data_IF_366869813494
#
_entry.id   IF_366869813494
#
_cell.length_a   1.000
_cell.length_b   1.000
_cell.length_c   1.000
_cell.angle_alpha   90.00
_cell.angle_beta   90.00
_cell.angle_gamma   90.00
#
_symmetry.space_group_name_H-M   'P 1'
#
loop_
_entity.id
_entity.type
_entity.pdbx_description
1 polymer ?
#
# COMPACT_ATOMS: atom_id res chain seq x y z
N UNK A 1 -13.46 12.18 -11.76
CA UNK A 1 -13.95 10.56 -11.02
C UNK A 1 -12.48 9.67 -10.38
N UNK A 2 -12.90 9.80 -8.81
CA UNK A 2 -11.59 8.52 -8.51
C UNK A 2 -11.87 7.25 -8.93
N UNK A 3 -11.06 6.42 -9.34
CA UNK A 3 -11.50 4.78 -10.04
C UNK A 3 -10.28 4.19 -9.59
N UNK A 4 -10.68 2.65 -9.35
CA UNK A 4 -9.39 1.95 -9.44
C UNK A 4 -9.39 0.95 -10.49
N UNK A 5 -8.03 1.00 -11.09
CA UNK A 5 -7.74 0.42 -12.06
C UNK A 5 -7.17 -0.95 -12.34
N UNK A 6 -6.83 -1.65 -13.06
CA UNK A 6 -5.57 -2.77 -13.27
C UNK A 6 -4.24 -1.79 -14.18
N UNK A 7 -3.26 -2.05 -13.50
CA UNK A 7 -2.09 -0.96 -13.94
C UNK A 7 -1.80 -1.30 -15.45
N UNK A 8 -2.17 -2.43 -16.14
CA UNK A 8 -2.27 -2.83 -17.33
C UNK A 8 -3.12 -2.18 -18.34
N UNK A 9 -4.63 -1.86 -17.66
CA UNK A 9 -5.62 -1.39 -18.58
C UNK A 9 -5.19 -0.05 -19.74
N UNK A 10 -4.24 0.43 -19.48
CA UNK A 10 -3.69 1.42 -20.17
C UNK A 10 -1.68 1.50 -19.99
N UNK A 11 -1.04 1.36 -21.20
CA UNK A 11 0.20 1.26 -20.86
C UNK A 11 0.82 2.50 -19.73
N UNK A 12 -0.16 3.53 -20.24
CA UNK A 12 0.29 4.98 -19.64
C UNK A 12 0.04 4.79 -18.03
N UNK A 13 -0.76 3.61 -17.51
CA UNK A 13 -1.11 3.66 -16.21
C UNK A 13 -0.08 2.95 -15.25
N UNK A 14 0.64 2.17 -15.91
CA UNK A 14 1.72 1.32 -15.41
C UNK A 14 2.71 2.39 -15.72
N UNK A 15 3.40 2.94 -16.55
CA UNK A 15 4.62 4.14 -16.60
C UNK A 15 4.40 4.91 -15.18
N UNK A 16 2.95 5.49 -15.25
CA UNK A 16 3.19 6.67 -14.14
C UNK A 16 3.06 5.91 -13.15
N UNK A 17 2.70 4.78 -12.48
CA UNK A 17 2.82 4.13 -11.41
C UNK A 17 4.47 3.49 -11.36
N UNK A 18 4.72 3.11 -12.15
CA UNK A 18 6.36 2.89 -12.36
C UNK A 18 7.48 4.54 -11.18
N UNK A 19 6.99 5.41 -12.25
CA UNK A 19 7.25 6.78 -11.84
C UNK A 19 6.60 7.09 -10.26
N UNK A 20 6.12 6.86 -10.07
CA UNK A 20 5.42 7.08 -8.27
C UNK A 20 6.57 6.41 -7.61
N UNK A 21 6.36 4.66 -8.03
CA UNK A 21 7.25 3.76 -7.22
C UNK A 21 8.69 4.39 -7.09
N UNK A 22 9.41 4.57 -8.32
CA UNK A 22 10.68 5.52 -8.04
C UNK A 22 10.34 6.35 -7.00
N UNK A 23 9.92 7.07 -7.63
CA UNK A 23 10.03 8.60 -6.99
C UNK A 23 9.81 8.41 -5.25
N UNK A 24 8.89 7.34 -4.71
CA UNK A 24 8.63 7.13 -3.45
C UNK A 24 9.09 5.97 -2.77
N UNK A 25 10.50 5.17 -3.85
CA UNK A 25 11.48 4.13 -3.20
C UNK A 25 11.64 3.56 -1.91
N UNK A 26 12.34 4.91 -1.45
CA UNK A 26 12.99 4.93 0.27
C UNK A 26 11.81 4.72 0.96
N UNK A 27 10.59 4.98 0.86
CA UNK A 27 9.29 4.99 2.15
C UNK A 27 8.89 3.63 1.31
N UNK A 28 9.10 2.28 0.66
CA UNK A 28 8.23 1.51 -0.11
C UNK A 28 9.00 0.44 -0.11
N UNK A 29 10.56 0.45 0.20
CA UNK A 29 11.67 -0.45 -0.06
C UNK A 29 12.59 -0.49 0.81
N UNK A 30 12.94 -1.79 1.55
CA UNK A 30 14.42 -1.62 1.83
C UNK A 30 15.68 -1.84 1.54
N UNK A 31 17.10 -2.02 1.67
CA UNK A 31 18.00 -2.06 0.76
C UNK A 31 18.19 -3.24 0.09
N UNK A 32 17.61 -4.37 0.59
CA UNK A 32 17.56 -6.07 -0.01
C UNK A 32 17.10 -5.29 -1.50
N UNK A 33 15.75 -4.77 -1.38
CA UNK A 33 15.10 -5.11 -2.74
C UNK A 33 15.16 -4.21 -3.46
N UNK A 34 16.34 -3.29 -2.56
CA UNK A 34 16.49 -2.11 -3.88
C UNK A 34 18.20 -2.79 -5.21
N UNK A 35 19.56 -3.32 -4.26
CA UNK A 35 20.52 -3.31 -4.62
C UNK A 35 20.55 -4.29 -5.12
N UNK A 36 19.53 -5.72 -5.42
CA UNK A 36 19.54 -6.86 -6.00
C UNK A 36 18.44 -6.78 -7.61
N UNK A 37 17.74 -5.75 -8.26
CA UNK A 37 17.32 -5.82 -9.18
C UNK A 37 17.28 -4.58 -10.06
N UNK A 38 17.05 -4.64 -11.28
CA UNK A 38 16.40 -3.63 -12.10
C UNK A 38 15.10 -3.42 -11.79
N UNK A 39 14.91 -2.12 -11.33
CA UNK A 39 13.64 -1.55 -10.57
C UNK A 39 12.45 -1.66 -11.66
N UNK A 40 12.60 -1.76 -13.07
CA UNK A 40 11.14 -1.93 -13.62
C UNK A 40 10.95 -3.50 -13.92
N UNK A 41 11.30 -4.56 -13.79
CA UNK A 41 11.49 -5.77 -13.71
C UNK A 41 10.71 -6.28 -12.00
N UNK A 42 11.73 -5.43 -10.90
CA UNK A 42 11.14 -5.54 -9.88
C UNK A 42 9.46 -5.34 -9.63
N UNK A 43 9.20 -3.78 -9.90
CA UNK A 43 8.42 -3.19 -10.30
C UNK A 43 7.24 -4.17 -10.77
N UNK A 44 7.14 -4.58 -12.23
CA UNK A 44 6.49 -5.41 -12.94
C UNK A 44 6.44 -6.84 -12.35
N UNK A 45 6.96 -7.64 -11.45
CA UNK A 45 7.35 -8.75 -10.54
C UNK A 45 6.43 -8.53 -9.54
N UNK A 46 6.03 -7.32 -8.73
CA UNK A 46 5.56 -6.83 -8.09
C UNK A 46 4.09 -6.97 -8.37
N UNK A 47 3.84 -6.28 -9.44
CA UNK A 47 2.07 -6.81 -9.59
C UNK A 47 1.88 -7.49 -9.81
N UNK A 48 2.69 -8.32 -10.83
CA UNK A 48 2.39 -9.95 -10.78
C UNK A 48 2.51 -10.49 -9.67
N UNK A 49 2.42 -10.11 -8.99
CA UNK A 49 2.41 -11.44 -7.79
C UNK A 49 1.33 -11.37 -6.29
N UNK A 50 1.32 -9.76 -6.83
CA UNK A 50 -0.04 -9.27 -5.75
C UNK A 50 -1.25 -8.81 -6.66
N UNK A 51 -1.28 -9.26 -7.81
CA UNK A 51 -2.39 -9.55 -8.95
C UNK A 51 -3.72 -10.26 -8.08
N UNK A 52 -4.70 -10.62 -8.05
CA UNK A 52 -5.39 -9.55 -8.65
C UNK A 52 -5.48 -8.08 -7.26
N UNK A 53 -5.12 -7.95 -6.94
CA UNK A 53 -5.12 -7.05 -5.53
C UNK A 53 -3.85 -5.86 -5.70
N UNK A 54 -3.60 -5.31 -6.73
CA UNK A 54 -3.36 -4.41 -7.11
C UNK A 54 -3.58 -3.43 -8.45
N UNK A 55 -4.30 -1.88 -7.33
CA UNK A 55 -4.87 -1.24 -8.20
C UNK A 55 -4.18 0.43 -8.66
N UNK A 56 -3.97 0.72 -9.66
CA UNK A 56 -3.87 2.14 -9.59
C UNK A 56 -5.27 2.84 -9.27
N UNK A 57 -4.86 4.39 -8.68
CA UNK A 57 -5.75 5.20 -8.51
C UNK A 57 -5.83 6.63 -9.45
N UNK A 58 -7.05 6.67 -9.96
CA UNK A 58 -6.60 7.34 -11.39
C UNK A 58 -7.84 8.61 -11.03
N UNK A 59 -7.39 9.68 -11.67
CA UNK A 59 -8.54 10.48 -11.83
C UNK A 59 -8.56 11.26 -13.42
N UNK A 60 -9.68 10.63 -13.99
CA UNK A 60 -8.98 9.91 -15.76
C UNK A 60 -8.00 9.01 -15.98
N UNK A 61 -7.20 10.03 -16.65
CA UNK A 61 -5.73 9.56 -17.22
C UNK A 61 -4.98 9.45 -16.29
N UNK A 62 -4.82 10.35 -14.81
CA UNK A 62 -3.76 11.05 -14.34
C UNK A 62 -4.05 9.93 -13.32
N UNK A 63 -2.81 9.12 -12.90
CA UNK A 63 -2.70 8.10 -12.02
C UNK A 63 -1.93 9.39 -10.60
N UNK A 64 -2.91 9.55 -9.56
CA UNK A 64 -2.98 9.85 -8.64
C UNK A 64 -2.04 9.26 -7.60
N UNK A 65 -2.30 7.72 -7.54
CA UNK A 65 -1.41 6.71 -6.55
C UNK A 65 -1.42 5.38 -6.93
N UNK A 66 -1.19 4.19 -6.11
CA UNK A 66 -1.26 2.84 -6.12
C UNK A 66 -1.59 2.51 -5.03
N UNK A 67 -2.76 1.27 -4.48
CA UNK A 67 -2.53 0.12 -3.30
C UNK A 67 -2.16 -0.95 -3.78
N UNK A 68 -1.77 -1.33 -3.21
CA UNK A 68 -1.80 -3.28 -3.46
C UNK A 68 -2.27 -3.96 -1.93
N UNK A 69 -2.91 -4.97 -2.19
CA UNK A 69 -2.22 -5.90 -1.05
C UNK A 69 -1.15 -7.54 -1.06
N UNK A 70 -0.85 -7.29 -0.01
CA UNK A 70 0.29 -8.72 -0.14
C UNK A 70 -0.16 -9.42 1.72
N UNK A 71 0.65 -10.42 1.47
CA UNK A 71 1.09 -11.55 2.42
C UNK A 71 -0.68 -11.78 2.91
N UNK A 72 -1.04 -12.08 2.19
CA UNK A 72 -2.78 -12.85 2.32
C UNK A 72 -2.98 -13.89 3.20
N UNK A 73 -3.06 -13.46 4.10
CA UNK A 73 -3.84 -15.27 5.30
C UNK A 73 -5.38 -15.22 5.03
N UNK A 74 -5.20 -16.69 4.64
CA UNK A 74 -7.02 -17.15 4.40
C UNK A 74 -6.65 -18.03 3.01
N UNK A 75 -7.66 -18.61 2.65
CA UNK A 75 -7.93 -19.88 1.76
C UNK A 75 -8.99 -18.80 0.55
N UNK A 76 -9.29 -19.74 -0.48
CA UNK A 76 -9.62 -19.56 -1.57
C UNK A 76 -11.28 -19.39 -1.45
N UNK A 77 -11.57 -19.10 -0.37
CA UNK A 77 -12.87 -19.26 0.39
C UNK A 77 -13.10 -18.30 0.92
N UNK A 78 -12.42 -17.67 2.06
CA UNK A 78 -12.28 -16.93 3.41
C UNK A 78 -10.58 -16.15 3.02
N UNK A 79 -11.07 -14.85 3.08
CA UNK A 79 -10.01 -14.13 3.29
C UNK A 79 -9.56 -13.89 4.81
N UNK A 80 -8.84 -13.40 5.53
CA UNK A 80 -8.75 -13.46 7.05
C UNK A 80 -8.17 -11.90 7.04
N UNK A 81 -6.59 -11.92 6.55
CA UNK A 81 -5.63 -10.46 6.92
C UNK A 81 -4.96 -10.51 5.72
N UNK A 82 -4.85 -9.10 5.60
CA UNK A 82 -3.92 -8.62 4.33
C UNK A 82 -2.84 -7.54 4.58
N UNK A 83 -1.69 -7.63 4.25
CA UNK A 83 -0.88 -6.46 4.43
C UNK A 83 -1.43 -5.28 3.07
N UNK A 84 -1.39 -3.90 3.48
CA UNK A 84 -1.78 -3.08 2.79
C UNK A 84 -0.60 -2.27 2.54
N UNK A 85 -0.14 -1.94 0.86
CA UNK A 85 0.76 -1.23 0.87
C UNK A 85 -0.05 0.09 -0.15
N UNK A 86 0.49 1.38 0.29
CA UNK A 86 0.09 2.33 -0.37
C UNK A 86 1.11 3.76 -1.07
N UNK A 87 0.73 4.27 -2.25
CA UNK A 87 1.58 5.64 -2.12
C UNK A 87 0.82 6.34 -2.95
N UNK A 88 0.62 7.76 -2.88
CA UNK A 88 0.11 8.88 -3.00
C UNK A 88 0.89 9.65 -3.95
N UNK A 89 0.79 10.41 -5.07
CA UNK A 89 1.94 11.64 -5.03
C UNK A 89 1.59 12.51 -4.66
N UNK A 90 2.53 13.78 -3.55
CA UNK A 90 2.41 14.65 -3.19
C UNK A 90 1.16 15.93 -3.55
N UNK A 91 0.54 15.56 -4.71
CA UNK A 91 -0.05 16.62 -5.70
C UNK A 91 -1.80 16.48 -4.98
N UNK A 92 -2.01 14.96 -4.45
CA UNK A 92 -2.57 14.72 -4.01
C UNK A 92 -3.26 14.39 -2.36
N UNK A 93 -2.21 14.92 -1.97
CA UNK A 93 -1.90 14.87 -0.14
C UNK A 93 -2.80 15.48 0.72
N UNK A 94 -3.78 15.07 1.85
CA UNK A 94 -4.83 15.70 2.25
C UNK A 94 -6.23 15.11 2.24
N UNK A 95 -7.86 15.57 2.10
CA UNK A 95 -8.38 14.80 2.20
C UNK A 95 -8.51 14.20 1.21
N UNK A 96 -8.54 13.92 -0.33
CA UNK A 96 -8.32 13.31 -1.27
C UNK A 96 -7.78 11.67 -0.68
N UNK A 97 -6.84 11.90 -0.39
CA UNK A 97 -5.88 10.13 0.09
C UNK A 97 -6.76 9.52 1.16
N UNK A 98 -7.61 10.79 2.03
CA UNK A 98 -8.25 10.31 3.31
C UNK A 98 -9.56 9.41 2.77
N UNK A 99 -10.11 10.07 1.42
CA UNK A 99 -11.22 9.28 1.13
C UNK A 99 -10.96 8.24 0.14
N UNK A 100 -9.77 8.19 -0.64
CA UNK A 100 -9.57 6.68 -1.22
C UNK A 100 -9.09 5.65 -0.19
N UNK A 101 -8.50 6.27 0.85
CA UNK A 101 -7.97 5.20 1.93
C UNK A 101 -9.48 4.61 2.57
N UNK A 102 -10.25 5.22 2.95
CA UNK A 102 -11.34 4.95 3.64
C UNK A 102 -12.03 3.84 2.64
N UNK A 103 -12.57 4.44 1.49
CA UNK A 103 -13.20 3.66 0.29
C UNK A 103 -12.30 2.38 0.24
N UNK A 104 -10.85 2.42 -0.06
CA UNK A 104 -10.26 0.95 -0.42
C UNK A 104 -10.49 0.33 0.65
N UNK A 105 -10.66 0.53 2.28
CA UNK A 105 -10.72 -0.30 2.88
C UNK A 105 -11.88 -1.12 3.57
N UNK A 106 -12.64 -0.01 3.26
CA UNK A 106 -14.23 -0.40 3.11
C UNK A 106 -14.52 -1.46 2.28
N UNK A 107 -13.95 -1.23 1.00
CA UNK A 107 -14.14 -2.53 -0.72
C UNK A 107 -13.11 -3.45 0.22
N UNK A 108 -12.52 -3.35 1.24
CA UNK A 108 -11.51 -4.37 1.46
C UNK A 108 -12.54 -5.88 2.43
N UNK A 109 -13.07 -4.73 3.35
CA UNK A 109 -13.99 -5.72 4.45
C UNK A 109 -15.46 -5.94 3.53
N UNK A 110 -16.14 -5.40 2.90
CA UNK A 110 -16.93 -5.78 2.13
C UNK A 110 -16.94 -7.06 1.22
N UNK A 111 -16.13 -6.59 0.11
CA UNK A 111 -16.11 -7.32 -1.02
C UNK A 111 -14.87 -8.65 -0.81
N UNK A 112 -13.68 -8.42 -0.05
CA UNK A 112 -12.74 -10.14 0.55
C UNK A 112 -13.25 -10.39 1.44
N UNK A 113 -14.07 -9.96 2.64
CA UNK A 113 -14.27 -10.46 3.68
C UNK A 113 -13.52 -10.40 5.00
N UNK A 114 -12.39 -9.74 4.50
CA UNK A 114 -11.25 -9.37 5.31
C UNK A 114 -11.59 -9.04 6.26
N UNK A 115 -10.88 -9.37 7.84
CA UNK A 115 -11.02 -9.26 9.28
C UNK A 115 -10.33 -8.46 9.46
N UNK A 116 -9.28 -8.01 9.32
CA UNK A 116 -7.92 -7.34 9.77
C UNK A 116 -7.18 -6.80 8.48
N UNK A 117 -6.87 -6.02 8.76
CA UNK A 117 -5.97 -4.89 7.55
C UNK A 117 -4.67 -4.38 8.34
N UNK A 118 -2.89 -4.73 7.87
CA UNK A 118 -2.30 -4.32 8.16
C UNK A 118 -1.40 -3.42 7.38
N UNK A 119 -0.55 -2.65 7.70
CA UNK A 119 0.87 -1.69 7.46
C UNK A 119 1.84 -1.66 7.79
N UNK A 120 2.80 -2.16 6.97
CA UNK A 120 4.00 -2.05 7.98
C UNK A 120 4.68 -0.60 7.25
N UNK A 121 5.42 0.42 8.30
CA UNK A 121 5.86 1.75 8.18
C UNK A 121 7.30 1.86 8.80
N UNK A 122 7.92 2.76 7.81
CA UNK A 122 9.32 3.23 8.65
C UNK A 122 8.68 3.98 9.29
N UNK A 123 9.56 4.13 10.45
CA UNK A 123 9.42 5.19 11.56
C UNK A 123 9.13 6.73 11.17
N UNK A 124 9.74 7.31 10.30
CA UNK A 124 10.10 8.09 9.61
C UNK A 124 8.89 8.52 8.42
N UNK A 125 8.34 8.01 8.29
CA UNK A 125 7.42 7.79 7.18
C UNK A 125 6.05 8.52 7.73
N UNK A 126 6.56 9.98 8.81
CA UNK A 126 5.43 10.77 9.44
C UNK A 126 3.53 10.75 8.34
N UNK A 127 3.49 10.96 7.08
CA UNK A 127 2.65 10.88 6.56
C UNK A 127 1.72 9.61 6.22
N UNK A 128 2.05 8.30 6.26
CA UNK A 128 1.84 7.21 6.09
C UNK A 128 1.13 6.90 7.99
N UNK A 129 1.54 7.10 8.52
CA UNK A 129 1.57 6.97 9.71
C UNK A 129 0.19 8.04 10.15
N UNK A 130 0.23 9.26 9.92
CA UNK A 130 -1.03 10.19 10.07
C UNK A 130 -2.01 10.04 9.42
N UNK A 131 -2.19 9.16 7.82
CA UNK A 131 -3.07 8.71 6.92
C UNK A 131 -3.75 7.48 7.97
N UNK A 132 -3.39 6.51 8.19
CA UNK A 132 -3.84 5.05 8.87
C UNK A 132 -4.08 5.74 10.11
N UNK A 133 -3.60 6.29 11.05
CA UNK A 133 -4.37 6.53 12.14
C UNK A 133 -6.01 7.71 11.95
N UNK A 134 -5.71 8.26 10.73
CA UNK A 134 -6.94 8.78 10.28
C UNK A 134 -7.82 7.72 9.72
N UNK A 135 -7.87 6.90 9.54
CA UNK A 135 -8.33 5.55 8.51
C UNK A 135 -8.80 4.52 9.36
N UNK A 136 -8.54 4.83 11.19
CA UNK A 136 -8.93 4.11 11.92
C UNK A 136 -8.16 2.73 12.40
N UNK A 137 -6.53 3.14 11.93
CA UNK A 137 -5.43 1.64 12.32
C UNK A 137 -5.09 2.29 13.87
N UNK A 138 -4.38 1.35 14.22
CA UNK A 138 -4.01 1.61 15.59
C UNK A 138 -2.52 0.98 15.51
N UNK A 139 -1.92 1.35 16.10
CA UNK A 139 -0.03 0.59 16.53
C UNK A 139 -0.24 -0.59 16.97
N UNK A 140 0.05 -1.47 16.56
CA UNK A 140 -0.23 -2.27 17.43
C UNK A 140 1.26 -3.38 17.80
N UNK A 141 2.56 -2.70 17.00
CA UNK A 141 3.72 -3.47 17.44
C UNK A 141 5.20 -2.70 16.58
N UNK A 142 6.08 -2.55 17.02
CA UNK A 142 7.57 -2.14 16.70
C UNK A 142 8.33 -3.54 16.48
N UNK A 143 8.46 -3.77 15.05
CA UNK A 143 9.82 -5.12 14.82
C UNK A 143 10.95 -4.07 15.00
N UNK A 144 11.63 -4.93 15.80
CA UNK A 144 13.14 -3.99 16.00
C UNK A 144 14.07 -4.47 14.87
N UNK A 145 14.94 -3.41 14.49
CA UNK A 145 15.98 -3.96 13.51
C UNK A 145 15.67 -4.99 12.26
N UNK A 146 14.65 -4.40 11.83
CA UNK A 146 13.41 -5.69 11.19
C UNK A 146 14.63 -5.63 10.01
N UNK A 147 14.94 -4.85 9.36
CA UNK A 147 15.37 -4.58 7.99
C UNK A 147 16.75 -3.81 7.56
N UNK A 148 17.37 -3.28 6.94
CA UNK A 148 18.44 -2.43 6.63
C UNK A 148 17.81 -1.76 5.10
N UNK A 149 18.21 0.05 6.08
CA UNK A 149 18.14 0.99 5.16
C UNK A 149 18.89 2.29 5.21
N UNK A 150 19.39 2.34 3.87
CA UNK A 150 20.79 3.58 3.95
C UNK A 150 21.83 2.70 4.90
N UNK A 151 22.04 1.45 4.48
CA UNK A 151 23.34 0.53 5.56
C UNK A 151 23.27 0.71 7.06
N UNK A 152 22.20 1.10 7.29
CA UNK A 152 21.83 0.73 9.06
C UNK A 152 20.34 -0.11 9.34
N UNK A 153 20.47 -0.69 10.73
CA UNK A 153 19.73 -1.42 11.03
C UNK A 153 18.29 -0.24 11.33
N UNK A 154 16.89 -0.92 10.63
CA UNK A 154 15.50 -0.15 10.80
C UNK A 154 14.23 -1.06 11.16
N UNK A 155 13.95 -0.27 12.18
CA UNK A 155 12.71 -0.63 12.95
C UNK A 155 11.69 -0.62 11.93
N UNK A 156 10.68 -1.26 12.02
CA UNK A 156 9.49 -0.88 11.44
C UNK A 156 7.97 -1.44 11.98
N UNK A 157 7.17 -0.12 11.91
CA UNK A 157 6.35 0.04 12.93
C UNK A 157 4.61 -0.65 12.27
N UNK A 158 4.33 -1.40 12.79
CA UNK A 158 3.05 -2.46 12.90
C UNK A 158 1.41 -1.41 13.13
N UNK A 159 0.82 -1.58 11.73
CA UNK A 159 -0.62 -0.91 12.52
C UNK A 159 -1.37 -1.47 11.71
N UNK A 160 -2.87 -1.91 12.43
CA UNK A 160 -4.01 -2.56 12.03
C UNK A 160 -5.30 -1.68 12.16
N UNK A 161 -5.80 -2.05 10.97
CA UNK A 161 -7.29 -1.86 11.70
C UNK A 161 -8.21 -3.25 10.87
N UNK A 162 -9.70 -3.58 12.39
CA UNK A 162 -10.18 -4.66 12.67
C UNK A 162 -12.12 -3.72 11.54
N UNK A 163 -12.51 -5.27 10.72
CA UNK A 163 -13.69 -4.61 10.43
C UNK A 163 -14.86 -4.43 11.46
N UNK A 164 -14.48 -5.32 12.85
CA UNK A 164 -15.46 -5.02 13.37
C UNK A 164 -15.48 -4.01 14.37
N UNK A 165 -14.71 -2.83 14.20
CA UNK A 165 -14.55 -1.64 14.65
C UNK A 165 -14.36 -0.36 13.80
N UNK A 166 -14.79 -1.06 12.41
CA UNK A 166 -14.30 -0.44 11.55
C UNK A 166 -15.45 1.29 10.78
N UNK A 167 -17.17 -0.01 11.38
CA UNK A 167 -18.10 1.50 10.96
C UNK A 167 -18.80 1.56 12.25
N UNK A 168 -18.16 1.96 13.10
CA UNK A 168 -18.58 2.72 14.74
C UNK A 168 -18.60 3.90 14.48
#
# INVERSE_FOLDING_TARGET
>A
MTEYRNPFDKPAFFEQALFLYIKYLRYLEDDYAIDNSNIYDYFFNLIQRTSPFFFVITEGDLVSGFVYLDNLIGDAKSLHSAELTTCFDKRFWGDYTKRCARFFINYCFETYGLKKIKALVYPDNSRVKTLLKNSGFVKEAVLKNETLRNNKLQDVEVYSVFSQFYNR
#
